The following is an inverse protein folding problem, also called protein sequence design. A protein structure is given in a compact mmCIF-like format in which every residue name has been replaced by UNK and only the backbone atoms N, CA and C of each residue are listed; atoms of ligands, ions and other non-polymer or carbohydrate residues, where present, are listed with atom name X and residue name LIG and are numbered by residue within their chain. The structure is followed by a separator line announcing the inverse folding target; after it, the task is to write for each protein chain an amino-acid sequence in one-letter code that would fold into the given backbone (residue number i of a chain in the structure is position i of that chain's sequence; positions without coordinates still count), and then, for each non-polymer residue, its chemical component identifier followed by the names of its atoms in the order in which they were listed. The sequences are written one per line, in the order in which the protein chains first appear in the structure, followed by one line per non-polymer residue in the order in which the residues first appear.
data_IF_708653563465
#
_entry.id   IF_708653563465
#
_cell.length_a   1.000
_cell.length_b   1.000
_cell.length_c   1.000
_cell.angle_alpha   90.00
_cell.angle_beta   90.00
_cell.angle_gamma   90.00
#
_symmetry.space_group_name_H-M   'P 1'
#
loop_
_entity.id
_entity.type
_entity.pdbx_description
1 polymer ?
#
# COMPACT_ATOMS: atom_id res chain seq x y z
N UNK A 1 3.78 -9.03 -13.83
CA UNK A 1 2.68 -9.77 -14.15
C UNK A 1 2.04 -9.27 -12.52
N UNK A 2 0.37 -8.83 -13.01
CA UNK A 2 -0.87 -8.46 -12.03
C UNK A 2 -1.66 -9.40 -12.12
N UNK A 3 -1.62 -10.86 -11.43
CA UNK A 3 -2.54 -11.60 -11.29
C UNK A 3 -4.16 -11.23 -11.90
N UNK A 4 -5.15 -12.24 -12.04
CA UNK A 4 -6.37 -11.72 -12.33
C UNK A 4 -6.46 -10.75 -14.07
N UNK A 5 -5.91 -11.21 -15.06
CA UNK A 5 -6.23 -10.37 -16.09
C UNK A 5 -7.54 -9.62 -16.65
N UNK A 6 -8.54 -10.48 -16.10
CA UNK A 6 -9.85 -10.49 -17.19
C UNK A 6 -10.74 -9.35 -16.21
N UNK A 7 -10.10 -8.73 -14.77
CA UNK A 7 -10.49 -7.75 -14.09
C UNK A 7 -9.72 -6.40 -14.64
N UNK A 8 -10.17 -5.26 -15.27
CA UNK A 8 -9.32 -4.30 -15.48
C UNK A 8 -8.71 -3.52 -13.97
N UNK A 9 -7.14 -3.62 -14.71
CA UNK A 9 -6.61 -2.82 -13.42
C UNK A 9 -5.94 -1.33 -13.49
N UNK A 10 -6.74 -0.94 -14.04
CA UNK A 10 -6.44 0.65 -14.77
C UNK A 10 -6.31 1.42 -13.33
N UNK A 11 -5.81 1.36 -12.29
CA UNK A 11 -5.67 2.31 -11.40
C UNK A 11 -4.01 2.73 -11.15
N UNK A 12 -3.84 3.86 -11.41
CA UNK A 12 -2.49 4.33 -10.44
C UNK A 12 -2.00 3.86 -8.72
N UNK A 13 -3.35 3.31 -8.32
CA UNK A 13 -2.75 3.69 -6.68
C UNK A 13 -1.94 1.91 -6.59
N UNK A 14 -1.52 1.24 -7.34
CA UNK A 14 -0.61 0.06 -7.15
C UNK A 14 1.00 0.65 -8.01
N UNK A 15 1.41 2.17 -7.63
CA UNK A 15 2.96 2.30 -8.23
C UNK A 15 3.89 1.95 -6.61
N UNK A 16 3.43 2.12 -5.98
CA UNK A 16 4.18 2.11 -4.80
C UNK A 16 4.46 0.09 -4.45
N UNK A 17 3.45 -0.61 -4.88
CA UNK A 17 3.74 -1.96 -4.82
C UNK A 17 4.60 -2.16 -6.33
N UNK A 18 3.99 -1.48 -7.43
CA UNK A 18 5.12 -1.92 -8.22
C UNK A 18 6.71 -1.78 -8.54
N UNK A 19 7.08 -0.19 -7.54
CA UNK A 19 8.08 -0.04 -7.21
C UNK A 19 8.95 -0.75 -6.19
N UNK A 20 8.57 -1.44 -5.12
CA UNK A 20 8.52 -1.98 -4.08
C UNK A 20 8.88 -3.72 -4.79
N UNK A 21 8.05 -4.29 -5.49
CA UNK A 21 8.56 -5.61 -6.12
C UNK A 21 9.83 -5.48 -7.20
N UNK A 22 9.92 -4.40 -7.69
CA UNK A 22 11.35 -3.71 -8.66
C UNK A 22 12.64 -3.72 -7.79
N UNK A 23 12.30 -2.68 -6.95
CA UNK A 23 13.17 -2.97 -6.11
C UNK A 23 13.64 -4.30 -5.52
N UNK A 24 12.68 -5.33 -5.12
CA UNK A 24 13.01 -6.25 -4.24
C UNK A 24 13.98 -7.08 -5.59
N UNK A 25 13.70 -7.07 -6.48
CA UNK A 25 14.26 -8.13 -7.36
C UNK A 25 15.43 -7.57 -7.53
N UNK A 26 15.54 -6.48 -7.53
CA UNK A 26 17.24 -5.42 -8.20
C UNK A 26 18.18 -5.93 -6.84
N UNK A 27 17.88 -5.80 -5.93
CA UNK A 27 18.20 -6.11 -4.50
C UNK A 27 18.61 -7.07 -3.95
N UNK A 28 17.32 -8.35 -4.23
CA UNK A 28 17.32 -9.35 -3.49
C UNK A 28 17.11 -9.57 -2.11
N UNK A 29 16.20 -7.99 -1.63
CA UNK A 29 15.57 -8.42 -0.66
C UNK A 29 14.12 -8.38 -0.49
N UNK A 30 13.94 -9.73 0.56
CA UNK A 30 12.51 -10.20 0.23
C UNK A 30 11.54 -9.29 0.95
N UNK A 31 9.99 -8.82 -0.13
CA UNK A 31 9.05 -8.01 0.52
C UNK A 31 8.27 -8.88 1.60
N UNK A 32 7.52 -8.35 2.72
CA UNK A 32 7.35 -8.94 3.83
C UNK A 32 5.96 -9.27 3.46
N UNK A 33 4.87 -10.28 3.90
CA UNK A 33 3.57 -10.80 3.59
C UNK A 33 2.76 -10.10 4.20
N UNK A 34 3.40 -9.98 5.29
CA UNK A 34 2.22 -9.07 5.89
C UNK A 34 1.75 -7.79 6.49
N UNK A 35 2.51 -7.58 5.05
CA UNK A 35 2.22 -5.73 4.58
C UNK A 35 1.42 -5.65 3.54
N UNK A 36 0.75 -5.01 3.30
CA UNK A 36 -0.52 -4.46 1.94
C UNK A 36 0.21 -2.87 2.30
N UNK A 37 -0.08 -2.26 0.60
CA UNK A 37 0.54 -1.18 0.52
C UNK A 37 -0.55 -0.28 -0.44
N UNK A 38 -0.79 0.77 -0.55
CA UNK A 38 -1.49 1.32 -1.90
C UNK A 38 -0.96 3.04 -1.86
N UNK A 39 -0.72 3.27 -2.83
CA UNK A 39 -0.67 4.60 -3.38
C UNK A 39 0.41 5.07 -4.88
N UNK A 40 -0.58 5.98 -5.26
CA UNK A 40 0.12 6.23 -6.76
C UNK A 40 1.65 7.28 -6.33
N UNK A 41 2.91 6.74 -7.40
CA UNK A 41 4.16 6.86 -6.83
C UNK A 41 4.25 8.00 -8.69
N UNK A 42 4.82 9.04 -8.08
CA UNK A 42 5.59 10.29 -8.88
C UNK A 42 6.79 9.68 -9.42
N UNK A 43 6.89 9.96 -10.30
CA UNK A 43 8.56 10.31 -11.03
C UNK A 43 9.74 10.97 -9.69
N UNK A 44 9.21 11.67 -9.08
CA UNK A 44 10.18 12.04 -7.90
C UNK A 44 10.36 11.31 -6.31
N UNK A 45 8.82 10.60 -6.35
CA UNK A 45 9.13 8.89 -5.44
C UNK A 45 8.31 9.85 -4.39
N UNK A 46 7.10 10.71 -4.63
CA UNK A 46 6.35 11.09 -3.56
C UNK A 46 5.29 10.05 -3.99
N UNK A 47 4.71 9.78 -2.85
CA UNK A 47 3.55 8.51 -2.84
C UNK A 47 1.83 9.95 -2.48
N UNK A 48 1.48 9.68 -3.81
CA UNK A 48 0.09 10.40 -3.43
C UNK A 48 -1.34 9.77 -3.26
N UNK A 49 -2.43 10.50 -2.93
CA UNK A 49 -3.72 9.87 -2.25
C UNK A 49 -4.18 9.01 -3.44
N UNK A 50 -4.99 8.12 -2.98
CA UNK A 50 -6.02 7.42 -3.59
C UNK A 50 -6.99 7.29 -3.22
N UNK A 51 -7.94 7.37 -4.24
CA UNK A 51 -9.69 6.74 -3.62
C UNK A 51 -10.13 5.32 -3.39
N UNK A 52 -10.80 5.18 -2.21
CA UNK A 52 -11.69 4.02 -2.07
C UNK A 52 -10.57 3.30 -1.03
N UNK A 53 -10.45 3.56 -0.19
CA UNK A 53 -9.05 3.22 1.06
C UNK A 53 -9.67 2.62 1.72
N UNK A 54 -11.28 2.94 2.40
CA UNK A 54 -12.35 1.86 2.97
C UNK A 54 -12.09 0.41 2.44
N UNK A 55 -12.73 0.42 1.03
CA UNK A 55 -13.14 -1.43 0.56
C UNK A 55 -11.44 -1.59 0.28
N UNK A 56 -10.13 -0.83 0.17
CA UNK A 56 -9.06 -1.68 0.27
C UNK A 56 -8.70 -1.70 1.87
N UNK A 57 -8.80 -1.17 3.06
CA UNK A 57 -8.52 -1.89 4.34
C UNK A 57 -9.26 -2.73 4.51
N UNK A 58 -10.44 -3.24 3.86
CA UNK A 58 -11.54 -4.06 4.04
C UNK A 58 -11.05 -5.31 3.53
N UNK A 59 -10.34 -5.24 2.66
CA UNK A 59 -9.29 -6.27 1.39
C UNK A 59 -8.70 -7.00 2.03
N UNK A 60 -7.67 -5.68 2.85
CA UNK A 60 -6.47 -6.44 3.59
C UNK A 60 -6.88 -7.15 5.21
N UNK A 61 -7.73 -6.63 5.52
CA UNK A 61 -8.40 -7.24 6.33
C UNK A 61 -8.54 -8.55 6.47
N UNK A 62 -9.63 -8.70 5.38
CA UNK A 62 -9.97 -10.26 5.11
C UNK A 62 -8.87 -11.01 4.41
N UNK A 63 -7.65 -10.44 4.06
CA UNK A 63 -6.98 -10.95 3.59
C UNK A 63 -6.00 -11.54 4.31
N UNK A 64 -5.97 -11.00 5.91
CA UNK A 64 -5.35 -11.38 6.97
C UNK A 64 -4.29 -10.38 7.29
N UNK A 65 -3.57 -9.57 6.87
CA UNK A 65 -2.65 -8.85 6.57
C UNK A 65 -2.92 -7.83 8.00
N UNK A 66 -2.06 -7.54 8.31
CA UNK A 66 -1.38 -6.86 9.35
C UNK A 66 -1.50 -5.29 9.41
N UNK A 67 -0.40 -5.18 8.63
CA UNK A 67 0.42 -3.67 8.49
C UNK A 67 -0.69 -3.34 7.08
N UNK A 68 -0.67 -2.10 6.87
CA UNK A 68 -1.50 -1.42 5.67
C UNK A 68 -0.65 0.11 5.86
N UNK A 69 0.28 0.26 4.42
CA UNK A 69 0.92 1.74 4.34
C UNK A 69 -0.43 2.11 3.00
N UNK A 70 -0.45 3.80 3.32
CA UNK A 70 -1.69 4.54 2.75
C UNK A 70 -0.27 6.04 2.77
N UNK A 71 -1.11 6.63 1.67
CA UNK A 71 -0.56 8.12 1.51
C UNK A 71 -1.04 8.66 2.92
N UNK A 72 -0.07 9.91 3.23
CA UNK A 72 -0.51 10.92 4.45
C UNK A 72 -1.63 11.72 3.66
N UNK A 73 -1.63 12.40 2.66
CA UNK A 73 -2.72 13.23 2.30
C UNK A 73 -4.08 12.57 2.36
N UNK A 74 -4.23 10.63 2.83
CA UNK A 74 -5.53 10.07 3.06
C UNK A 74 -6.50 9.82 4.20
N UNK A 75 -5.70 11.29 4.85
CA UNK A 75 -6.02 10.76 6.49
C UNK A 75 -7.92 11.46 6.06
N UNK A 76 -8.32 12.16 5.39
CA UNK A 76 -9.46 12.83 5.15
C UNK A 76 -9.96 11.01 4.92
N UNK A 77 -9.76 10.53 4.06
CA UNK A 77 -10.64 9.23 4.05
C UNK A 77 -10.41 8.42 5.10
N UNK A 78 -9.41 8.42 5.81
CA UNK A 78 -9.01 7.38 6.77
C UNK A 78 -10.10 7.71 7.89
N UNK A 79 -10.28 8.88 7.91
CA UNK A 79 -11.52 9.03 8.70
C UNK A 79 -13.02 8.80 9.26
N UNK A 80 -12.98 8.35 7.30
CA UNK A 80 -14.42 7.65 6.88
C UNK A 80 -14.87 6.21 7.54
N UNK A 81 -13.37 5.29 7.69
CA UNK A 81 -13.52 3.92 7.99
C UNK A 81 -13.70 3.52 9.28
N UNK A 82 -14.53 2.92 9.36
CA UNK A 82 -14.93 2.55 10.92
C UNK A 82 -13.97 2.14 11.80
N UNK A 83 -14.20 2.51 12.85
CA UNK A 83 -12.96 2.32 13.95
C UNK A 83 -12.33 0.45 14.17
N UNK A 84 -13.56 -0.02 14.00
CA UNK A 84 -13.30 -1.88 13.75
C UNK A 84 -12.50 -2.28 12.86
N UNK A 85 -12.52 -1.56 11.88
CA UNK A 85 -11.76 -1.92 10.84
C UNK A 85 -9.83 -1.16 11.34
N UNK A 86 -9.93 -0.11 11.62
CA UNK A 86 -8.47 0.52 11.95
C UNK A 86 -7.97 0.21 13.07
N UNK A 87 -8.87 -0.50 13.88
CA UNK A 87 -8.22 -1.01 15.14
C UNK A 87 -7.58 -2.61 15.16
N UNK A 88 -8.51 -3.07 13.78
CA UNK A 88 -7.40 -4.31 13.30
C UNK A 88 -6.34 -4.66 12.79
N UNK A 89 -5.99 -2.89 12.33
CA UNK A 89 -4.97 -2.98 11.16
C UNK A 89 -3.84 -1.41 12.11
N UNK A 90 -2.50 -2.02 11.87
CA UNK A 90 -1.56 -1.24 12.06
C UNK A 90 -1.87 -0.46 10.73
N UNK A 91 -2.02 0.83 10.65
CA UNK A 91 -1.87 1.59 9.23
C UNK A 91 -0.59 2.96 9.39
N UNK A 92 -0.05 2.62 8.42
CA UNK A 92 1.19 3.48 8.67
C UNK A 92 1.10 4.58 7.25
N UNK A 93 1.16 5.70 7.40
CA UNK A 93 0.92 6.83 6.66
C UNK A 93 2.26 7.13 6.44
N UNK A 94 2.52 7.30 4.90
CA UNK A 94 4.00 7.73 4.16
C UNK A 94 3.53 8.65 3.45
N UNK A 95 4.57 9.75 3.05
CA UNK A 95 4.85 10.14 1.96
C UNK A 95 5.98 10.13 0.73
N UNK A 96 7.04 9.43 1.11
CA UNK A 96 8.39 9.13 0.05
C UNK A 96 8.36 7.52 0.23
N UNK A 97 8.74 7.26 -1.23
CA UNK A 97 8.90 5.62 -1.58
C UNK A 97 9.87 4.89 -0.75
N UNK A 98 10.81 5.71 -0.10
CA UNK A 98 11.88 5.54 0.63
C UNK A 98 11.48 4.33 1.90
N UNK A 99 10.32 5.61 2.43
CA UNK A 99 9.26 5.14 3.60
C UNK A 99 9.10 3.58 3.33
N UNK A 100 8.24 3.27 1.94
CA UNK A 100 7.38 2.29 1.87
C UNK A 100 8.39 1.32 1.58
N UNK A 101 9.49 1.35 1.25
CA UNK A 101 10.41 0.55 0.94
C UNK A 101 11.20 -0.21 2.59
N UNK A 102 11.07 0.96 3.05
CA UNK A 102 12.29 0.76 5.01
C UNK A 102 11.08 -0.15 5.55
N UNK A 103 9.63 -0.03 5.18
CA UNK A 103 8.85 -1.12 5.99
C UNK A 103 8.42 -1.91 5.35
N UNK A 104 8.76 -2.13 3.75
CA UNK A 104 7.64 -3.19 3.08
C UNK A 104 9.27 -4.09 3.35
N UNK A 105 10.43 -3.81 3.29
CA UNK A 105 11.32 -4.64 2.61
C UNK A 105 12.04 -5.20 4.07
N UNK A 106 12.32 -6.75 3.92
CA UNK A 106 13.59 -7.15 4.94
C UNK A 106 14.95 -6.31 4.96
N UNK A 107 15.77 -6.63 5.76
CA UNK A 107 17.15 -6.15 6.24
C UNK A 107 17.64 -6.92 5.30
#
# INVERSE_FOLDING_TARGET
HVPDGSTPKDGPSAGAAMCTALVSVLTGRKVKADVAMTGEITLRGEITPIGGLKEKMLAALRGGIKTVIIPDDNERELSEVPDKIKGELNVIKVKWIDEVLDIALEK
#
